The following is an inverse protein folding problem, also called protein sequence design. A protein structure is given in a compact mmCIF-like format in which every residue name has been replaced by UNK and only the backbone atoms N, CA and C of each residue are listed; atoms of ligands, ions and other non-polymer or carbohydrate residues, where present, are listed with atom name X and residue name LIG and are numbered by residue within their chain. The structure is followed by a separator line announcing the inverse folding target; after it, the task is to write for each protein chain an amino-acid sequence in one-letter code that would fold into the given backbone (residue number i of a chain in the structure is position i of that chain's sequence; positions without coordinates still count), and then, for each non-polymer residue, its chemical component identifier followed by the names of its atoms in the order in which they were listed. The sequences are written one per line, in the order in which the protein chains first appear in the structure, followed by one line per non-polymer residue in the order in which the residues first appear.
data_IF_033257858446
#
_entry.id   IF_033257858446
#
_cell.length_a   1.000
_cell.length_b   1.000
_cell.length_c   1.000
_cell.angle_alpha   90.00
_cell.angle_beta   90.00
_cell.angle_gamma   90.00
#
_symmetry.space_group_name_H-M   'P 1'
#
loop_
_entity.id
_entity.type
_entity.pdbx_description
1 polymer ?
#
# COMPACT_ATOMS: atom_id res chain seq x y z
N UNK A 1 11.91 40.91 15.08
CA UNK A 1 10.52 40.90 15.76
C UNK A 1 10.66 41.76 17.11
N UNK A 2 10.10 43.04 17.26
CA UNK A 2 10.28 43.81 18.80
C UNK A 2 9.81 42.71 20.35
N UNK A 3 10.83 42.90 21.42
CA UNK A 3 10.20 41.86 22.24
C UNK A 3 8.80 42.14 22.58
N UNK A 4 8.24 43.14 22.72
CA UNK A 4 6.77 43.34 23.20
C UNK A 4 6.17 42.32 22.25
N UNK A 5 5.75 42.74 20.83
CA UNK A 5 5.34 42.08 20.02
C UNK A 5 5.71 40.90 20.13
N UNK A 6 6.68 39.68 19.84
CA UNK A 6 6.43 38.47 20.77
C UNK A 6 5.86 38.58 22.01
N UNK A 7 5.74 39.23 22.89
CA UNK A 7 4.94 38.91 24.62
C UNK A 7 3.43 38.77 24.10
N UNK A 8 3.33 40.22 23.13
CA UNK A 8 1.40 40.08 22.90
C UNK A 8 1.13 38.95 21.81
N UNK A 9 2.00 38.46 20.93
CA UNK A 9 1.94 37.10 20.23
C UNK A 9 1.11 36.25 20.74
N UNK A 10 1.97 36.28 22.17
CA UNK A 10 2.36 34.42 22.93
C UNK A 10 0.84 34.85 23.71
N UNK A 11 0.46 36.15 24.24
CA UNK A 11 -0.68 36.45 25.33
C UNK A 11 -1.68 36.37 24.31
N UNK A 12 -1.88 36.94 23.22
CA UNK A 12 -3.29 36.76 22.38
C UNK A 12 -3.42 35.68 21.80
N UNK A 13 -2.46 34.62 21.74
CA UNK A 13 -2.23 32.77 21.18
C UNK A 13 -2.62 33.56 19.38
N UNK A 14 -1.82 34.46 18.92
CA UNK A 14 -2.29 34.46 17.59
C UNK A 14 -1.71 33.65 16.74
N UNK A 15 -2.56 33.26 16.13
CA UNK A 15 -2.29 31.93 15.16
C UNK A 15 -1.90 32.13 13.96
N UNK A 16 -1.88 33.15 13.35
CA UNK A 16 -1.14 33.69 11.79
C UNK A 16 0.08 34.07 12.20
N UNK A 17 0.90 34.54 13.45
CA UNK A 17 2.29 34.80 13.83
C UNK A 17 3.20 33.65 14.44
N UNK A 18 2.12 32.57 15.14
CA UNK A 18 2.88 31.67 15.90
C UNK A 18 3.01 30.64 14.72
N UNK A 19 3.92 29.87 15.09
CA UNK A 19 4.34 28.68 14.28
C UNK A 19 4.67 27.83 15.31
N UNK A 20 4.72 26.24 14.53
CA UNK A 20 5.35 25.43 15.83
C UNK A 20 7.12 25.75 16.43
N UNK A 21 7.65 25.84 15.01
CA UNK A 21 9.41 25.53 15.31
C UNK A 21 9.69 27.40 16.07
N UNK A 22 8.52 28.06 15.86
CA UNK A 22 9.07 29.52 17.00
C UNK A 22 8.44 28.98 18.28
N UNK A 23 7.59 28.26 18.67
CA UNK A 23 7.38 28.26 19.75
C UNK A 23 8.06 27.19 20.24
N UNK A 24 8.46 25.71 19.32
CA UNK A 24 10.05 24.81 20.15
C UNK A 24 10.96 25.74 20.42
N UNK A 25 11.32 26.47 19.71
CA UNK A 25 12.81 26.89 19.95
C UNK A 25 12.54 28.30 21.02
N UNK A 26 11.33 28.77 21.48
CA UNK A 26 11.39 29.56 22.52
C UNK A 26 11.27 28.56 23.86
N UNK A 27 10.41 27.14 23.93
CA UNK A 27 10.92 26.61 25.17
C UNK A 27 12.13 25.83 25.19
N UNK A 28 12.80 25.87 24.24
CA UNK A 28 13.89 24.86 24.18
C UNK A 28 15.33 25.77 24.66
N UNK A 29 14.91 27.36 24.07
CA UNK A 29 15.94 28.34 24.52
C UNK A 29 15.63 29.46 25.94
N UNK A 30 14.07 29.47 26.14
CA UNK A 30 13.87 30.18 27.33
C UNK A 30 14.63 29.79 29.20
N UNK A 31 14.54 31.04 29.21
CA UNK A 31 15.98 30.72 31.15
C UNK A 31 14.70 30.27 31.56
N UNK A 32 15.72 29.48 32.53
CA UNK A 32 14.91 28.97 34.04
C UNK A 32 13.73 29.73 34.50
N UNK A 33 13.17 29.89 35.05
CA UNK A 33 12.08 30.33 35.66
C UNK A 33 12.85 31.27 36.45
N UNK A 34 13.65 30.94 37.36
CA UNK A 34 14.32 31.45 38.07
C UNK A 34 15.29 32.78 38.38
N UNK A 35 15.98 32.66 36.32
CA UNK A 35 16.66 33.26 36.37
C UNK A 35 15.34 34.52 35.65
N UNK A 36 14.37 34.09 35.08
CA UNK A 36 13.47 35.09 34.36
C UNK A 36 13.08 36.11 36.01
N UNK A 37 12.41 35.40 37.17
CA UNK A 37 12.06 36.05 38.18
C UNK A 37 13.29 37.49 38.45
N UNK A 38 14.51 36.83 38.32
CA UNK A 38 15.37 37.60 38.19
C UNK A 38 15.86 38.59 37.47
N UNK A 39 15.78 38.51 36.65
CA UNK A 39 15.37 39.62 35.48
C UNK A 39 14.67 40.62 35.43
N UNK A 40 12.92 40.05 36.36
CA UNK A 40 11.91 40.90 36.25
C UNK A 40 12.52 42.11 37.18
N UNK A 41 13.65 41.83 37.86
CA UNK A 41 13.47 43.03 38.87
C UNK A 41 14.59 43.61 38.62
N UNK A 42 15.12 43.86 37.43
CA UNK A 42 15.71 44.94 36.98
C UNK A 42 15.44 45.79 36.03
N UNK A 43 13.93 45.87 35.60
CA UNK A 43 12.84 45.99 34.96
C UNK A 43 13.07 47.71 34.78
N UNK A 44 13.79 48.17 35.93
CA UNK A 44 14.43 50.08 35.61
C UNK A 44 15.38 50.07 34.89
N UNK A 45 16.01 49.57 35.09
CA UNK A 45 17.66 48.89 33.94
C UNK A 45 17.64 48.73 32.87
N UNK A 46 16.22 48.23 32.37
CA UNK A 46 16.26 47.90 30.58
C UNK A 46 17.07 48.46 29.76
N UNK A 47 16.97 49.74 29.62
CA UNK A 47 18.11 50.18 28.54
C UNK A 47 19.45 50.15 28.64
N UNK A 48 20.01 49.46 29.87
CA UNK A 48 21.33 49.00 30.12
C UNK A 48 21.56 48.11 29.95
N UNK A 49 20.56 47.02 29.56
CA UNK A 49 21.51 45.42 29.42
C UNK A 49 21.51 45.12 28.67
N UNK A 50 21.39 43.53 28.58
CA UNK A 50 22.67 43.22 26.81
C UNK A 50 21.33 42.70 26.49
N UNK A 51 21.05 42.17 25.00
CA UNK A 51 19.81 42.00 24.03
C UNK A 51 19.25 40.63 24.68
N UNK A 52 19.74 39.55 24.81
CA UNK A 52 19.62 38.95 25.62
C UNK A 52 18.93 38.65 27.14
N UNK A 53 19.30 39.78 28.02
CA UNK A 53 18.45 39.67 29.04
C UNK A 53 17.32 41.02 29.09
N UNK A 54 16.98 42.07 28.26
CA UNK A 54 15.72 43.15 27.19
C UNK A 54 15.22 42.13 27.09
N UNK A 55 15.51 40.59 26.42
CA UNK A 55 14.57 39.81 26.05
C UNK A 55 13.91 39.24 27.59
N UNK A 56 14.82 38.38 28.40
CA UNK A 56 14.21 38.18 29.48
C UNK A 56 13.05 38.77 30.25
N UNK A 57 13.46 40.30 30.43
CA UNK A 57 12.54 40.76 30.87
C UNK A 57 11.41 41.24 30.73
N UNK A 58 11.06 41.38 29.14
CA UNK A 58 9.92 40.98 28.48
C UNK A 58 8.95 40.03 28.64
N UNK A 59 9.89 38.95 28.77
CA UNK A 59 9.14 37.12 28.38
C UNK A 59 9.18 37.14 30.15
N UNK A 60 9.61 37.63 31.13
CA UNK A 60 8.95 37.47 32.82
C UNK A 60 8.29 38.07 32.91
N UNK A 61 7.44 39.39 32.36
CA UNK A 61 5.94 39.42 32.91
C UNK A 61 5.12 39.08 32.37
N UNK A 62 4.78 37.69 31.38
CA UNK A 62 4.35 36.78 31.09
C UNK A 62 3.94 35.53 32.37
N UNK A 63 3.12 36.09 33.06
CA UNK A 63 2.73 35.05 34.18
C UNK A 63 2.68 33.51 33.38
N UNK A 64 3.10 32.19 34.07
CA UNK A 64 2.72 30.92 33.47
C UNK A 64 3.38 30.58 32.32
N UNK A 65 4.53 31.29 32.16
CA UNK A 65 5.10 31.31 30.60
C UNK A 65 5.72 30.44 30.16
N UNK A 66 6.03 29.11 30.83
CA UNK A 66 6.21 28.06 30.52
C UNK A 66 5.23 27.15 30.15
N UNK A 67 4.27 26.61 31.15
CA UNK A 67 2.82 25.93 30.79
C UNK A 67 1.92 26.74 29.90
N UNK A 68 2.11 28.24 29.54
CA UNK A 68 1.56 28.65 28.37
C UNK A 68 2.00 28.38 26.72
N UNK A 69 3.48 28.42 26.76
CA UNK A 69 3.99 27.78 25.74
C UNK A 69 3.56 26.38 25.51
N UNK A 70 4.02 25.52 26.72
CA UNK A 70 3.40 24.03 25.83
C UNK A 70 2.65 23.96 25.86
N UNK A 71 0.99 24.59 26.24
CA UNK A 71 0.28 24.54 25.65
C UNK A 71 -0.39 25.65 24.53
N UNK A 72 -0.18 26.29 24.23
CA UNK A 72 0.37 26.40 23.08
C UNK A 72 0.85 25.52 21.86
N UNK A 73 1.94 25.20 21.82
CA UNK A 73 2.40 24.12 21.49
C UNK A 73 1.85 22.88 20.85
N UNK A 74 0.38 22.34 22.54
CA UNK A 74 0.05 21.43 21.88
C UNK A 74 -1.00 21.84 20.85
N UNK A 75 -1.88 23.02 21.02
CA UNK A 75 -2.59 23.68 20.20
C UNK A 75 -2.68 23.17 18.46
N UNK A 76 -1.29 23.90 18.21
CA UNK A 76 -0.76 23.88 17.27
C UNK A 76 -0.42 22.62 16.43
N UNK A 77 0.30 21.86 17.53
CA UNK A 77 0.41 20.64 16.94
C UNK A 77 -0.82 19.38 16.78
N UNK A 78 -2.14 19.77 17.32
CA UNK A 78 -3.06 18.80 17.82
C UNK A 78 -4.01 18.06 16.99
N UNK A 79 -4.30 19.30 15.58
CA UNK A 79 -4.43 18.37 14.37
C UNK A 79 -3.59 17.54 13.82
N UNK A 80 -2.72 17.70 13.82
CA UNK A 80 -1.17 16.82 13.32
C UNK A 80 -1.25 15.44 13.73
N UNK A 81 -1.60 15.59 15.32
CA UNK A 81 -1.83 14.13 16.22
C UNK A 81 -3.54 13.81 15.32
N UNK A 82 -4.31 14.33 15.73
CA UNK A 82 -5.05 13.50 15.10
C UNK A 82 -4.77 13.06 13.68
N UNK A 83 -4.55 13.40 13.02
CA UNK A 83 -4.69 13.32 10.98
C UNK A 83 -3.51 12.11 11.09
N UNK A 84 -2.44 11.78 11.82
CA UNK A 84 -1.73 10.55 12.02
C UNK A 84 -2.52 9.35 12.79
N UNK A 85 -3.10 9.62 13.60
CA UNK A 85 -3.68 8.54 14.29
C UNK A 85 -4.63 7.81 13.91
N UNK A 86 -5.46 8.97 13.35
CA UNK A 86 -6.51 8.67 12.96
C UNK A 86 -6.93 8.08 11.62
N UNK A 87 -5.86 8.11 10.49
CA UNK A 87 -6.29 7.21 9.32
C UNK A 87 -5.99 5.68 9.79
N UNK A 88 -4.49 5.37 10.94
CA UNK A 88 -4.04 4.65 11.40
C UNK A 88 -5.34 3.39 11.74
N UNK A 89 -6.49 4.08 12.51
CA UNK A 89 -7.54 3.33 13.71
C UNK A 89 -8.31 2.78 12.14
N UNK A 90 -8.31 4.32 11.12
CA UNK A 90 -9.36 3.61 9.92
C UNK A 90 -9.02 2.19 9.55
N UNK A 91 -7.80 1.94 8.90
CA UNK A 91 -7.45 0.89 8.20
C UNK A 91 -6.88 -0.49 8.63
N UNK A 92 -6.83 -0.26 10.25
CA UNK A 92 -7.27 -1.26 10.84
C UNK A 92 -8.32 -1.73 10.97
N UNK A 93 -9.44 -0.88 11.42
CA UNK A 93 -10.86 -1.31 11.64
C UNK A 93 -11.47 -1.91 9.84
N UNK A 94 -10.90 -1.25 8.79
CA UNK A 94 -11.47 -1.78 7.75
C UNK A 94 -10.80 -3.17 7.13
N UNK A 95 -10.03 -2.98 7.59
CA UNK A 95 -9.38 -4.49 7.42
C UNK A 95 -9.49 -5.75 7.77
N UNK A 96 -9.69 -5.39 9.70
CA UNK A 96 -10.85 -6.33 10.33
C UNK A 96 -12.01 -6.68 9.72
N UNK A 97 -13.44 -5.58 9.11
CA UNK A 97 -14.44 -5.66 8.78
C UNK A 97 -14.18 -6.77 7.16
N UNK A 98 -13.71 -6.09 6.91
CA UNK A 98 -13.69 -6.65 5.28
C UNK A 98 -12.86 -8.26 5.42
N UNK A 99 -11.54 -8.68 5.82
CA UNK A 99 -11.39 -10.30 6.55
C UNK A 99 -12.64 -10.55 7.09
N UNK A 100 -13.63 -10.25 8.10
CA UNK A 100 -14.75 -11.14 8.20
C UNK A 100 -15.88 -11.01 7.25
N UNK A 101 -16.02 -10.40 6.82
CA UNK A 101 -17.43 -9.90 5.87
C UNK A 101 -17.12 -10.68 4.06
N UNK A 102 -16.16 -11.15 3.76
CA UNK A 102 -15.00 -11.46 2.55
C UNK A 102 -15.56 -13.22 2.39
N UNK A 103 -16.65 -13.37 1.74
CA UNK A 103 -16.89 -14.74 1.49
C UNK A 103 -16.16 -15.22 0.95
N UNK A 104 -15.86 -15.08 -0.77
CA UNK A 104 -14.19 -15.48 -1.14
C UNK A 104 -12.92 -15.72 -0.39
N UNK A 105 -12.92 -15.03 0.52
CA UNK A 105 -11.74 -15.22 1.34
C UNK A 105 -11.57 -16.84 2.44
N UNK A 106 -13.39 -16.64 2.82
CA UNK A 106 -13.74 -18.13 3.47
C UNK A 106 -13.93 -19.04 2.86
N UNK A 107 -14.59 -18.97 1.17
CA UNK A 107 -14.50 -19.92 0.13
C UNK A 107 -12.98 -20.97 0.01
N UNK A 108 -11.67 -19.86 0.14
CA UNK A 108 -10.51 -20.19 -0.48
C UNK A 108 -10.03 -21.04 0.94
N UNK A 109 -10.41 -20.56 2.17
CA UNK A 109 -9.91 -21.43 3.08
C UNK A 109 -10.53 -23.02 3.22
N UNK A 110 -12.18 -23.16 2.89
CA UNK A 110 -12.84 -24.28 2.82
C UNK A 110 -11.87 -24.69 1.76
N UNK A 111 -11.32 -24.42 0.73
CA UNK A 111 -10.63 -25.11 -0.27
C UNK A 111 -9.31 -25.43 -0.10
N UNK A 112 -8.17 -24.24 0.71
CA UNK A 112 -7.31 -24.78 1.06
C UNK A 112 -7.16 -26.02 2.76
N UNK A 113 -8.27 -26.14 3.11
CA UNK A 113 -8.40 -26.88 3.76
C UNK A 113 -8.86 -28.61 3.35
N UNK A 114 -9.59 -28.44 2.46
CA UNK A 114 -10.13 -29.45 1.60
C UNK A 114 -9.03 -30.30 0.86
N UNK A 115 -8.11 -29.38 0.27
CA UNK A 115 -6.70 -30.00 -0.66
C UNK A 115 -5.66 -30.30 0.52
N UNK A 116 -5.63 -29.61 1.86
CA UNK A 116 -4.48 -30.04 2.66
C UNK A 116 -5.43 -31.36 3.26
N UNK A 117 -6.40 -31.38 3.57
CA UNK A 117 -6.57 -33.20 4.24
C UNK A 117 -6.51 -34.22 2.92
N UNK A 118 -7.19 -34.00 1.72
CA UNK A 118 -6.34 -34.43 1.03
C UNK A 118 -5.23 -35.47 0.56
N UNK A 119 -4.11 -34.34 1.20
CA UNK A 119 -2.95 -34.28 0.58
C UNK A 119 -1.65 -34.99 2.20
N UNK A 120 -2.97 -35.03 3.08
CA UNK A 120 -2.10 -35.29 4.45
C UNK A 120 -3.12 -36.55 4.71
N UNK A 121 -3.81 -36.97 4.05
CA UNK A 121 -4.23 -38.44 4.17
C UNK A 121 -3.43 -39.62 5.08
N UNK A 122 -4.05 -40.33 5.82
CA UNK A 122 -2.79 -41.06 6.37
C UNK A 122 -1.83 -40.47 7.31
N UNK A 123 -1.62 -39.09 7.13
CA UNK A 123 -0.82 -38.57 8.55
C UNK A 123 -1.28 -38.51 9.54
N UNK A 124 -0.47 -37.79 10.72
CA UNK A 124 -1.63 -37.13 11.91
C UNK A 124 -2.22 -36.05 11.59
N UNK A 125 -1.81 -35.20 10.59
CA UNK A 125 -2.83 -33.96 10.17
C UNK A 125 -3.96 -34.43 9.20
N UNK A 126 -4.25 -35.48 8.80
CA UNK A 126 -5.77 -36.31 8.30
C UNK A 126 -6.99 -35.48 9.15
N UNK A 127 -7.93 -35.35 7.94
CA UNK A 127 -8.82 -34.87 8.72
C UNK A 127 -9.40 -33.64 9.98
N UNK A 128 -8.23 -33.03 9.76
CA UNK A 128 -8.00 -31.64 10.14
C UNK A 128 -9.52 -31.01 9.99
N UNK A 129 -10.47 -30.47 10.89
CA UNK A 129 -10.99 -29.43 10.68
C UNK A 129 -11.14 -27.82 10.35
N UNK A 130 -9.82 -27.38 10.72
CA UNK A 130 -8.98 -26.20 10.52
C UNK A 130 -7.79 -26.15 10.59
N UNK A 131 -7.30 -24.87 10.09
CA UNK A 131 -5.48 -24.29 10.14
C UNK A 131 -5.45 -23.27 10.54
N UNK A 132 -4.09 -22.79 11.28
CA UNK A 132 -3.80 -21.57 11.76
C UNK A 132 -3.43 -20.45 10.75
N UNK A 133 -3.83 -19.25 10.60
CA UNK A 133 -4.15 -18.56 8.85
C UNK A 133 -2.82 -18.25 8.71
N UNK A 134 -1.53 -18.33 9.91
CA UNK A 134 -0.42 -18.11 9.54
C UNK A 134 0.04 -18.97 8.57
N UNK A 135 -0.43 -20.12 8.72
CA UNK A 135 0.25 -21.59 7.72
C UNK A 135 -0.12 -21.11 6.07
N UNK A 136 -1.23 -20.22 5.90
CA UNK A 136 -1.38 -19.50 4.36
C UNK A 136 -0.16 -19.10 3.54
N UNK A 137 0.77 -18.65 4.34
CA UNK A 137 2.03 -18.54 3.80
C UNK A 137 3.19 -19.51 3.32
N UNK A 138 3.07 -20.58 4.23
CA UNK A 138 3.51 -21.94 3.66
C UNK A 138 3.11 -22.50 2.58
N UNK A 139 1.80 -22.33 2.47
CA UNK A 139 1.49 -22.78 0.82
C UNK A 139 2.58 -23.12 -0.09
N UNK A 140 3.14 -22.00 -0.25
CA UNK A 140 4.00 -21.84 -1.42
C UNK A 140 5.36 -22.64 -1.24
N UNK A 141 5.60 -23.13 -0.18
CA UNK A 141 6.45 -23.79 0.26
C UNK A 141 6.67 -25.68 -0.11
N UNK A 142 5.31 -25.86 -0.23
CA UNK A 142 4.95 -27.12 -0.83
C UNK A 142 4.77 -26.74 -2.42
N UNK A 143 6.08 -28.08 -2.75
CA UNK A 143 5.97 -28.27 -4.50
C UNK A 143 5.91 -29.16 -5.34
N UNK A 144 5.76 -29.41 -6.21
CA UNK A 144 5.64 -30.31 -7.26
C UNK A 144 7.25 -31.14 -7.08
N UNK A 145 7.05 -32.26 -7.72
CA UNK A 145 7.36 -33.40 -7.95
C UNK A 145 8.80 -33.06 -8.73
N UNK A 146 8.59 -32.36 -9.50
CA UNK A 146 9.25 -31.80 -10.83
C UNK A 146 9.88 -30.76 -10.14
N UNK A 147 9.43 -29.86 -9.39
CA UNK A 147 10.35 -28.38 -8.72
C UNK A 147 9.28 -27.73 -9.40
N UNK A 148 8.50 -27.50 -10.50
CA UNK A 148 8.17 -26.08 -11.34
C UNK A 148 6.94 -25.66 -10.71
N UNK A 149 6.38 -25.90 -9.74
CA UNK A 149 4.85 -25.72 -9.47
C UNK A 149 4.91 -25.73 -7.90
N UNK A 150 4.12 -24.89 -7.59
CA UNK A 150 3.92 -25.04 -5.78
C UNK A 150 2.52 -25.24 -5.81
N UNK A 151 1.93 -25.77 -4.05
CA UNK A 151 0.90 -25.73 -4.09
C UNK A 151 -0.29 -24.34 -4.18
N UNK A 152 -0.05 -23.30 -4.06
CA UNK A 152 0.21 -22.10 -4.22
C UNK A 152 -0.39 -21.99 -5.73
N UNK A 153 0.66 -22.25 -6.92
CA UNK A 153 0.10 -22.17 -8.40
C UNK A 153 -1.12 -23.21 -8.44
N UNK A 154 -1.43 -24.74 -8.02
CA UNK A 154 -2.48 -25.64 -7.92
C UNK A 154 -3.69 -24.88 -7.29
N UNK A 155 -3.65 -24.31 -5.97
CA UNK A 155 -4.91 -23.27 -6.00
C UNK A 155 -5.44 -22.52 -6.41
N UNK A 156 -4.46 -21.72 -6.85
CA UNK A 156 -4.79 -20.47 -8.04
C UNK A 156 -5.38 -21.11 -9.15
N UNK A 157 -4.80 -21.92 -10.17
CA UNK A 157 -5.16 -22.68 -11.12
C UNK A 157 -6.71 -23.29 -11.07
N UNK A 158 -6.74 -23.76 -9.93
CA UNK A 158 -8.48 -24.69 -9.68
C UNK A 158 -9.35 -23.12 -9.49
N UNK A 159 -8.81 -22.53 -8.67
CA UNK A 159 -9.60 -20.93 -8.55
C UNK A 159 -9.90 -20.30 -10.10
N UNK A 160 -9.09 -20.60 -11.09
CA UNK A 160 -9.70 -19.74 -12.34
C UNK A 160 -9.98 -20.71 -13.21
N UNK A 161 -10.08 -22.17 -12.97
CA UNK A 161 -10.90 -23.01 -13.63
C UNK A 161 -12.47 -23.12 -13.19
N UNK A 162 -12.40 -23.57 -11.89
CA UNK A 162 -13.53 -23.92 -10.84
C UNK A 162 -14.20 -22.86 -9.92
N UNK A 163 -13.67 -22.13 -9.53
CA UNK A 163 -14.19 -20.97 -8.09
C UNK A 163 -13.59 -20.08 -8.61
N UNK A 164 -14.27 -19.23 -9.34
CA UNK A 164 -13.68 -18.10 -9.75
C UNK A 164 -14.28 -16.86 -9.14
N UNK A 165 -15.28 -17.04 -8.20
CA UNK A 165 -15.86 -16.37 -7.17
C UNK A 165 -14.37 -15.97 -5.85
N UNK A 166 -13.89 -17.09 -5.61
CA UNK A 166 -12.66 -17.01 -4.92
C UNK A 166 -11.71 -15.91 -5.22
N UNK A 167 -11.02 -15.66 -6.31
CA UNK A 167 -10.51 -14.83 -7.07
C UNK A 167 -10.87 -13.07 -6.28
N UNK A 168 -12.21 -13.15 -5.92
CA UNK A 168 -12.37 -11.94 -5.84
C UNK A 168 -11.74 -11.29 -4.32
N UNK A 169 -11.09 -12.09 -3.40
CA UNK A 169 -10.68 -12.11 -2.08
C UNK A 169 -9.30 -11.12 -1.87
N UNK A 170 -8.92 -10.97 -3.74
CA UNK A 170 -7.44 -9.50 -3.17
C UNK A 170 -8.02 -8.20 -3.23
N UNK A 171 -9.75 -7.73 -4.02
CA UNK A 171 -10.14 -6.36 -3.86
C UNK A 171 -10.68 -6.80 -2.84
N UNK A 172 -11.57 -7.56 -2.18
CA UNK A 172 -12.73 -7.78 -0.75
C UNK A 172 -11.79 -7.08 -0.08
N UNK A 173 -10.10 -7.19 0.14
CA UNK A 173 -9.08 -7.44 1.12
C UNK A 173 -8.00 -5.94 1.42
N UNK A 174 -8.95 -4.74 0.50
CA UNK A 174 -8.21 -3.76 0.11
C UNK A 174 -7.16 -3.00 1.35
N UNK A 175 -7.82 -2.43 2.77
CA UNK A 175 -6.73 -1.92 3.59
C UNK A 175 -6.30 -3.31 4.33
N UNK A 176 -5.71 -4.56 3.92
CA UNK A 176 -4.85 -4.99 4.71
C UNK A 176 -3.83 -4.81 4.20
N UNK A 177 -3.28 -4.11 3.74
CA UNK A 177 -1.80 -3.86 2.84
C UNK A 177 -1.39 -2.85 4.12
N UNK A 178 -2.39 -1.89 4.26
CA UNK A 178 -2.36 -0.49 4.66
C UNK A 178 -2.47 -1.26 6.59
N UNK A 179 -3.08 -1.99 6.91
CA UNK A 179 -3.51 -2.10 8.66
C UNK A 179 -2.01 -2.78 8.93
N UNK A 180 -1.61 -3.70 7.75
CA UNK A 180 0.18 -4.50 8.43
C UNK A 180 1.34 -3.67 8.36
N UNK A 181 1.14 -2.27 7.94
CA UNK A 181 2.05 -1.18 7.96
C UNK A 181 1.87 0.01 9.72
N UNK A 182 0.65 -0.47 10.35
CA UNK A 182 0.25 0.36 11.85
C UNK A 182 0.72 -0.36 13.15
N UNK A 183 1.67 0.05 14.07
CA UNK A 183 2.06 -0.07 14.85
C UNK A 183 0.99 -0.18 16.16
N UNK A 184 0.29 -1.21 16.34
CA UNK A 184 -0.44 -1.12 17.68
C UNK A 184 0.18 -0.40 19.19
N UNK A 185 1.44 -0.69 19.22
CA UNK A 185 1.88 -0.02 20.43
C UNK A 185 1.70 1.22 20.30
N UNK A 186 2.56 1.93 18.60
CA UNK A 186 3.02 3.99 18.65
C UNK A 186 1.37 4.18 19.34
N UNK A 187 0.40 3.43 18.36
CA UNK A 187 -0.73 3.95 18.51
C UNK A 187 -1.43 4.05 19.42
N UNK A 188 -1.40 3.54 20.68
CA UNK A 188 -1.35 2.90 21.64
C UNK A 188 -1.09 4.20 22.77
N UNK A 189 0.39 4.59 22.53
CA UNK A 189 1.41 5.61 23.02
C UNK A 189 0.75 7.01 22.34
N UNK A 190 0.41 7.10 21.67
CA UNK A 190 -0.03 8.22 20.31
C UNK A 190 -1.09 8.92 20.82
N UNK A 191 -2.21 7.58 21.27
CA UNK A 191 -3.21 8.54 22.10
C UNK A 191 -3.08 8.62 23.88
N UNK A 192 -2.40 8.23 24.37
CA UNK A 192 -2.02 8.50 25.33
C UNK A 192 -1.60 9.54 25.71
N UNK A 193 -0.34 9.60 25.13
CA UNK A 193 0.07 11.18 25.64
C UNK A 193 -0.57 12.45 25.21
N UNK A 194 -1.91 12.33 23.67
CA UNK A 194 -2.41 13.38 23.46
C UNK A 194 -3.21 13.42 24.82
N UNK A 195 -3.83 12.10 25.50
CA UNK A 195 -4.90 11.98 26.44
C UNK A 195 -4.12 13.00 27.97
N UNK A 196 -3.06 12.49 28.03
CA UNK A 196 -2.36 13.39 29.11
C UNK A 196 -1.55 15.00 29.02
N UNK A 197 -1.83 15.40 27.87
CA UNK A 197 -1.35 16.36 27.27
C UNK A 197 -3.09 17.42 27.44
N UNK A 198 -3.93 17.14 27.10
CA UNK A 198 -5.38 17.72 27.31
C UNK A 198 -5.45 17.61 28.83
N UNK A 199 -5.53 16.65 29.66
CA UNK A 199 -5.62 16.52 31.02
C UNK A 199 -4.71 17.94 31.79
N UNK A 200 -3.14 17.87 31.46
CA UNK A 200 -2.49 18.88 31.81
C UNK A 200 -2.82 19.77 31.46
N UNK A 201 -3.60 20.17 30.19
CA UNK A 201 -3.97 21.56 29.92
C UNK A 201 -5.25 22.35 30.33
N UNK A 202 -6.02 21.20 30.98
CA UNK A 202 -7.52 21.44 31.85
C UNK A 202 -6.80 21.66 33.34
N UNK A 203 -5.68 21.38 33.64
CA UNK A 203 -5.50 21.51 35.05
C UNK A 203 -4.79 23.07 34.97
N UNK A 204 -4.12 23.37 33.91
CA UNK A 204 -2.89 24.88 33.90
C UNK A 204 -4.36 25.81 33.74
N UNK A 205 -5.19 25.40 32.68
CA UNK A 205 -6.57 26.53 32.50
C UNK A 205 -7.10 26.77 33.69
N UNK A 206 -7.30 25.93 35.02
CA UNK A 206 -7.84 26.31 36.33
C UNK A 206 -7.28 27.09 37.53
N UNK A 207 -5.44 27.00 37.02
CA UNK A 207 -4.06 27.21 37.73
C UNK A 207 -4.12 28.85 37.21
N UNK A 208 -4.35 29.32 35.68
CA UNK A 208 -4.26 30.15 35.59
C UNK A 208 -5.01 31.58 36.32
N UNK A 209 -3.94 32.66 36.53
CA UNK A 209 -4.75 33.69 37.00
C UNK A 209 -5.48 34.58 36.19
N UNK A 210 -6.36 35.44 37.13
CA UNK A 210 -7.47 36.30 36.47
C UNK A 210 -6.58 37.18 35.30
N UNK A 211 -6.78 36.98 34.26
CA UNK A 211 -6.29 38.01 33.24
C UNK A 211 -6.28 39.85 33.59
N UNK A 212 -5.02 40.12 33.75
CA UNK A 212 -4.99 41.51 34.35
C UNK A 212 -4.53 42.39 33.30
N UNK A 213 -4.45 41.94 32.14
CA UNK A 213 -3.98 42.84 30.55
C UNK A 213 -5.38 42.14 29.94
N UNK A 214 -5.59 43.62 29.12
CA UNK A 214 -6.38 43.62 27.89
C UNK A 214 -5.90 42.03 26.60
N UNK A 215 -4.68 41.90 26.26
CA UNK A 215 -4.20 41.22 25.13
C UNK A 215 -4.11 39.83 25.82
N UNK A 216 -4.28 39.62 26.80
CA UNK A 216 -4.11 38.13 27.72
C UNK A 216 -5.56 37.52 27.47
N UNK A 217 -5.57 36.71 26.24
CA UNK A 217 -6.66 36.30 25.64
C UNK A 217 -6.58 34.04 25.91
N UNK A 218 -5.42 33.96 27.16
CA UNK A 218 -5.28 32.68 26.68
C UNK A 218 -6.16 31.91 27.40
N UNK A 219 -6.70 32.20 28.12
CA UNK A 219 -7.72 31.17 29.34
C UNK A 219 -8.93 31.35 28.20
N UNK A 220 -9.56 31.94 27.71
CA UNK A 220 -10.36 32.12 26.63
C UNK A 220 -9.84 31.68 25.49
N UNK A 221 -8.96 31.59 24.82
CA UNK A 221 -9.12 30.34 23.54
C UNK A 221 -8.83 29.28 24.34
N UNK A 222 -7.61 29.00 25.04
CA UNK A 222 -7.37 27.63 25.31
C UNK A 222 -8.35 26.82 25.95
N UNK A 223 -9.31 27.25 27.08
CA UNK A 223 -10.85 26.65 27.26
C UNK A 223 -11.32 26.49 25.84
N UNK A 224 -12.17 27.45 24.94
CA UNK A 224 -12.17 26.65 23.79
C UNK A 224 -11.79 25.47 22.89
N UNK A 225 -10.63 25.53 22.71
CA UNK A 225 -9.61 24.82 22.26
C UNK A 225 -9.71 23.26 23.33
N UNK A 226 -9.90 23.58 24.31
CA UNK A 226 -9.78 22.29 25.41
C UNK A 226 -10.65 21.11 25.27
N UNK A 227 -12.06 21.94 25.16
CA UNK A 227 -13.16 21.51 24.77
C UNK A 227 -13.81 20.87 23.49
N UNK A 228 -12.83 21.45 22.43
CA UNK A 228 -12.59 20.47 21.04
C UNK A 228 -11.98 19.64 21.19
N UNK A 229 -10.38 19.63 21.66
CA UNK A 229 -9.49 18.41 21.76
C UNK A 229 -9.79 17.69 22.88
N UNK A 230 -11.00 17.59 23.60
CA UNK A 230 -11.40 16.48 24.60
C UNK A 230 -12.86 15.55 23.77
N UNK A 231 -13.49 16.74 22.55
CA UNK A 231 -14.45 15.89 22.12
C UNK A 231 -13.85 14.95 20.98
N UNK A 232 -12.83 15.65 20.31
CA UNK A 232 -11.90 14.87 19.49
C UNK A 232 -11.41 13.75 19.81
N UNK A 233 -10.18 14.01 20.67
CA UNK A 233 -9.89 13.03 21.56
C UNK A 233 -10.83 11.66 21.96
N UNK A 234 -12.08 11.79 22.63
CA UNK A 234 -12.83 10.69 22.93
C UNK A 234 -13.98 9.84 21.63
N UNK A 235 -14.08 10.61 20.60
CA UNK A 235 -14.12 10.04 19.44
C UNK A 235 -13.14 9.34 19.00
N UNK A 236 -11.59 9.54 19.05
CA UNK A 236 -10.38 8.83 18.58
C UNK A 236 -10.59 7.63 19.35
N UNK A 237 -10.67 7.44 20.97
CA UNK A 237 -10.44 6.98 22.06
C UNK A 237 -11.79 5.84 21.75
N UNK A 238 -12.99 6.20 21.66
CA UNK A 238 -14.00 5.26 21.28
C UNK A 238 -13.50 4.33 19.97
N UNK A 239 -13.53 5.30 18.83
CA UNK A 239 -12.51 4.80 17.52
C UNK A 239 -11.76 3.04 17.59
N UNK A 240 -10.52 3.84 18.56
CA UNK A 240 -9.60 2.74 19.07
C UNK A 240 -10.36 2.11 19.64
N UNK A 241 -10.86 1.59 20.81
CA UNK A 241 -11.13 0.54 21.62
C UNK A 241 -12.44 -0.14 20.71
N UNK A 242 -13.08 0.63 19.60
CA UNK A 242 -13.73 -0.35 18.52
C UNK A 242 -12.89 -1.25 17.80
N UNK A 243 -11.78 -0.99 17.28
CA UNK A 243 -10.93 -1.51 16.44
C UNK A 243 -9.95 -2.36 17.54
N UNK A 244 -9.48 -2.23 18.11
CA UNK A 244 -9.23 -3.23 19.00
C UNK A 244 -10.47 -4.87 19.77
N UNK A 245 -11.78 -3.94 19.87
CA UNK A 245 -12.79 -5.18 19.84
C UNK A 245 -12.53 -5.91 19.03
N UNK A 246 -12.13 -5.37 17.20
CA UNK A 246 -12.76 -6.29 16.12
C UNK A 246 -11.72 -6.77 15.97
N UNK A 247 -10.43 -6.58 16.39
CA UNK A 247 -9.61 -7.56 16.64
C UNK A 247 -9.36 -8.73 17.57
N UNK A 248 -10.36 -8.44 18.16
CA UNK A 248 -10.56 -9.20 19.11
C UNK A 248 -11.21 -10.87 18.55
N UNK A 249 -12.35 -10.19 17.96
CA UNK A 249 -13.37 -10.85 17.34
C UNK A 249 -12.99 -11.76 16.62
N UNK A 250 -11.85 -10.85 15.51
CA UNK A 250 -10.88 -11.92 14.58
C UNK A 250 -10.52 -13.45 15.23
N UNK A 251 -9.83 -12.75 16.74
CA UNK A 251 -8.63 -14.04 17.01
C UNK A 251 -9.88 -14.98 17.92
N UNK A 252 -11.17 -15.01 18.00
CA UNK A 252 -12.43 -16.01 17.68
C UNK A 252 -12.55 -16.75 16.91
N UNK A 253 -13.02 -15.76 15.73
CA UNK A 253 -13.64 -15.96 14.57
C UNK A 253 -12.55 -17.20 13.81
N UNK A 254 -11.14 -16.98 13.75
CA UNK A 254 -9.95 -18.03 13.14
C UNK A 254 -9.08 -18.45 14.04
N UNK A 255 -9.52 -18.44 15.19
CA UNK A 255 -8.54 -19.45 16.14
C UNK A 255 -7.69 -18.79 16.92
N UNK A 256 -7.32 -17.81 16.78
CA UNK A 256 -5.70 -17.39 17.34
C UNK A 256 -6.01 -16.76 18.40
N UNK A 257 -4.69 -16.40 19.43
CA UNK A 257 -4.81 -15.25 20.04
C UNK A 257 -4.18 -14.34 20.00
N UNK A 258 -4.85 -13.28 20.19
CA UNK A 258 -5.12 -11.59 19.98
C UNK A 258 -3.89 -11.10 20.62
N UNK A 259 -3.97 -11.26 22.11
CA UNK A 259 -3.01 -11.07 22.85
C UNK A 259 -1.39 -11.71 22.41
N UNK A 260 -0.98 -12.37 21.80
CA UNK A 260 -0.01 -12.63 21.30
C UNK A 260 0.84 -12.53 20.01
N UNK A 261 -0.33 -12.03 18.86
CA UNK A 261 -0.18 -11.65 17.98
C UNK A 261 -0.71 -10.96 17.82
N UNK A 262 0.16 -10.07 17.83
CA UNK A 262 0.18 -8.45 17.06
C UNK A 262 -0.94 -8.12 15.75
N UNK A 263 -1.43 -6.63 15.65
CA UNK A 263 -2.28 -6.22 14.39
C UNK A 263 -1.04 -6.50 13.47
N UNK A 264 0.22 -5.92 13.26
CA UNK A 264 1.02 -5.64 12.16
C UNK A 264 1.38 -7.15 11.75
N UNK A 265 1.43 -7.64 13.05
CA UNK A 265 1.99 -9.55 12.22
C UNK A 265 0.85 -10.14 11.84
N UNK A 266 -0.15 -10.05 12.44
CA UNK A 266 -1.61 -10.99 12.08
C UNK A 266 -1.86 -10.24 10.10
N UNK A 267 -2.19 -8.82 10.30
CA UNK A 267 -2.25 -8.42 8.81
C UNK A 267 -0.94 -8.17 7.68
N UNK A 268 0.59 -8.32 8.28
CA UNK A 268 1.38 -8.85 7.41
C UNK A 268 1.48 -10.02 6.96
N UNK A 269 1.04 -11.31 7.96
CA UNK A 269 1.28 -12.57 7.27
C UNK A 269 -0.16 -12.41 6.44
N UNK A 270 -1.24 -11.97 6.46
CA UNK A 270 -2.42 -11.79 5.44
C UNK A 270 -1.84 -11.23 4.61
N UNK A 271 -1.24 -9.81 4.50
CA UNK A 271 -0.74 -9.23 3.03
C UNK A 271 0.11 -9.73 2.43
N UNK A 272 1.01 -10.80 2.67
CA UNK A 272 2.18 -11.42 2.36
C UNK A 272 1.85 -12.67 1.20
N UNK A 273 0.29 -13.16 2.10
CA UNK A 273 -0.47 -14.12 1.17
C UNK A 273 -1.07 -13.66 0.11
N UNK A 274 -1.65 -12.36 0.38
CA UNK A 274 -2.54 -12.00 -0.93
C UNK A 274 -1.53 -11.94 -2.18
N UNK A 275 -0.16 -11.65 -1.43
CA UNK A 275 0.89 -11.05 -2.38
C UNK A 275 1.18 -12.16 -3.20
N UNK A 276 1.40 -13.30 -2.46
CA UNK A 276 2.11 -15.02 -3.36
C UNK A 276 0.93 -15.06 -3.69
N UNK A 277 -0.07 -14.88 -3.65
CA UNK A 277 -1.52 -15.83 -4.57
C UNK A 277 -1.57 -15.03 -5.89
N UNK A 278 -1.58 -13.69 -6.01
CA UNK A 278 -1.66 -12.87 -7.16
C UNK A 278 -0.15 -13.02 -7.81
N UNK A 279 0.77 -13.13 -7.35
CA UNK A 279 2.29 -13.66 -8.07
C UNK A 279 2.04 -15.11 -8.60
N UNK A 280 1.34 -16.06 -7.71
CA UNK A 280 1.15 -17.07 -7.89
C UNK A 280 0.19 -17.51 -9.80
N UNK A 281 -0.99 -17.00 -9.27
CA UNK A 281 -1.49 -16.55 -10.62
C UNK A 281 -1.13 -16.39 -11.68
N UNK A 282 -0.97 -14.90 -11.44
CA UNK A 282 0.17 -13.99 -12.33
C UNK A 282 1.46 -15.10 -13.27
N UNK A 283 2.04 -15.71 -12.77
CA UNK A 283 2.77 -16.86 -12.92
C UNK A 283 1.95 -17.58 -14.31
N UNK A 284 0.90 -18.73 -13.09
CA UNK A 284 0.32 -19.56 -14.25
C UNK A 284 -0.33 -19.05 -15.29
N UNK A 285 -0.76 -17.65 -15.40
CA UNK A 285 -1.25 -17.03 -16.61
C UNK A 285 -0.09 -17.34 -17.90
N UNK A 286 1.04 -16.66 -17.49
CA UNK A 286 2.21 -16.51 -18.13
C UNK A 286 2.61 -17.75 -18.41
N UNK A 287 2.41 -18.57 -17.62
CA UNK A 287 2.75 -20.14 -18.31
C UNK A 287 2.11 -20.71 -19.38
N UNK A 288 0.71 -20.42 -19.15
CA UNK A 288 -0.35 -21.02 -19.63
C UNK A 288 -0.41 -20.35 -21.54
N UNK A 289 -0.02 -19.02 -21.44
CA UNK A 289 0.54 -18.45 -22.56
C UNK A 289 1.76 -18.62 -23.41
N UNK A 290 2.63 -19.11 -22.51
CA UNK A 290 3.96 -19.82 -23.46
C UNK A 290 3.65 -21.02 -23.66
N UNK A 291 2.42 -21.77 -22.99
CA UNK A 291 2.41 -23.39 -23.70
C UNK A 291 1.59 -22.99 -24.85
N UNK A 292 0.39 -22.29 -24.97
CA UNK A 292 -0.35 -22.60 -25.91
C UNK A 292 0.35 -21.84 -27.25
N UNK A 293 1.39 -20.35 -26.99
CA UNK A 293 2.62 -20.12 -28.19
C UNK A 293 2.90 -21.35 -28.49
N UNK A 294 3.53 -22.25 -27.74
CA UNK A 294 4.22 -23.65 -28.15
C UNK A 294 3.62 -24.26 -29.08
N UNK A 295 2.66 -24.95 -28.62
CA UNK A 295 1.65 -25.55 -29.02
C UNK A 295 1.18 -24.84 -30.38
N UNK A 296 1.02 -24.12 -31.04
CA UNK A 296 1.20 -23.10 -32.11
C UNK A 296 1.98 -23.25 -33.15
N UNK A 297 2.97 -22.37 -32.48
CA UNK A 297 4.65 -22.51 -32.95
C UNK A 297 4.32 -24.44 -33.81
N UNK A 298 4.40 -25.40 -32.53
CA UNK A 298 5.12 -26.70 -32.85
C UNK A 298 3.72 -27.39 -33.98
N UNK A 299 2.31 -27.05 -34.20
CA UNK A 299 1.59 -27.18 -35.25
C UNK A 299 1.36 -26.71 -36.24
N UNK A 300 2.05 -25.28 -35.97
CA UNK A 300 2.62 -24.58 -37.61
C UNK A 300 3.47 -25.30 -38.49
N UNK A 301 4.54 -25.73 -37.60
CA UNK A 301 5.88 -26.48 -38.04
C UNK A 301 5.60 -27.89 -38.68
N UNK A 302 4.73 -28.79 -37.86
CA UNK A 302 3.97 -29.58 -38.29
C UNK A 302 3.50 -29.80 -39.54
N UNK A 303 2.46 -28.99 -39.66
CA UNK A 303 1.73 -28.07 -41.22
C UNK A 303 2.52 -28.21 -42.22
N UNK A 304 3.76 -27.05 -41.72
CA UNK A 304 4.62 -27.02 -43.03
C UNK A 304 5.57 -27.94 -43.33
N UNK A 305 5.82 -29.18 -42.44
CA UNK A 305 6.46 -30.18 -43.03
C UNK A 305 5.68 -31.49 -43.38
N UNK A 306 4.24 -31.24 -42.98
CA UNK A 306 3.58 -32.18 -43.91
C UNK A 306 3.36 -31.55 -45.50
N UNK A 307 3.15 -29.92 -45.75
CA UNK A 307 2.95 -29.77 -46.82
C UNK A 307 3.99 -29.94 -47.72
N UNK A 308 5.52 -29.38 -47.35
CA UNK A 308 6.58 -30.09 -47.73
C UNK A 308 6.90 -31.16 -48.14
N UNK A 309 6.55 -32.72 -47.71
CA UNK A 309 6.20 -33.83 -48.07
C UNK A 309 5.54 -34.16 -48.76
N UNK A 310 4.09 -33.55 -49.01
CA UNK A 310 3.36 -33.58 -50.01
C UNK A 310 3.62 -33.29 -51.59
N UNK A 311 4.83 -32.20 -51.20
CA UNK A 311 5.01 -31.31 -52.71
C UNK A 311 6.07 -31.83 -53.35
N UNK A 312 7.22 -32.78 -52.28
CA UNK A 312 7.71 -33.39 -52.41
C UNK A 312 7.44 -34.99 -53.16
N UNK A 313 5.72 -35.66 -52.57
CA UNK A 313 5.73 -36.75 -53.31
C UNK A 313 4.67 -36.32 -54.67
N UNK A 314 3.85 -35.35 -54.63
CA UNK A 314 3.53 -34.91 -55.75
C UNK A 314 5.10 -34.42 -57.20
N UNK A 315 5.66 -33.79 -56.81
CA UNK A 315 7.23 -34.01 -57.21
C UNK A 315 7.41 -35.26 -57.74
N UNK A 316 7.68 -36.20 -57.19
CA UNK A 316 8.29 -37.67 -57.45
C UNK A 316 7.09 -38.16 -58.38
N UNK A 317 5.95 -38.06 -58.14
CA UNK A 317 4.56 -38.99 -58.86
C UNK A 317 4.87 -38.36 -60.44
N UNK A 318 5.03 -36.98 -60.60
CA UNK A 318 4.50 -36.31 -61.98
C UNK A 318 6.23 -36.63 -62.61
N UNK A 319 7.76 -36.63 -61.66
CA UNK A 319 8.84 -37.49 -62.37
C UNK A 319 8.32 -39.04 -63.17
N UNK A 320 7.93 -39.15 -62.18
CA UNK A 320 7.57 -40.93 -62.60
C UNK A 320 6.76 -41.08 -63.85
N UNK A 321 5.98 -40.38 -63.62
CA UNK A 321 4.65 -40.66 -64.75
C UNK A 321 5.16 -40.28 -65.98
N UNK A 322 6.51 -39.58 -66.22
CA UNK A 322 7.21 -38.66 -67.35
C UNK A 322 8.09 -40.18 -67.76
N UNK A 323 8.32 -40.76 -66.88
CA UNK A 323 9.57 -41.67 -66.60
C UNK A 323 8.99 -43.28 -67.64
N UNK A 324 7.56 -43.61 -67.40
CA UNK A 324 7.04 -44.85 -68.30
C UNK A 324 6.26 -44.30 -69.75
N UNK A 325 6.57 -43.06 -69.84
CA UNK A 325 6.15 -43.50 -71.53
C UNK A 325 7.03 -43.07 -72.44
N UNK A 326 7.06 -43.68 -73.73
CA UNK A 326 8.05 -43.88 -74.44
C UNK A 326 8.46 -42.24 -74.86
N UNK A 327 10.34 -42.31 -75.21
CA UNK A 327 10.79 -41.28 -75.27
C UNK A 327 10.73 -39.97 -76.37
N UNK A 328 9.95 -40.26 -77.15
CA UNK A 328 9.49 -39.14 -77.72
C UNK A 328 8.12 -37.77 -77.23
N UNK A 329 7.22 -38.64 -76.31
CA UNK A 329 6.62 -37.62 -75.61
C UNK A 329 6.89 -36.79 -74.09
N UNK A 330 8.30 -37.00 -73.98
CA UNK A 330 8.16 -36.28 -72.36
C UNK A 330 8.83 -35.04 -72.72
N UNK A 331 9.03 -34.25 -73.77
CA UNK A 331 9.40 -32.73 -74.02
C UNK A 331 7.84 -31.92 -74.34
N UNK A 332 6.68 -32.69 -74.74
CA UNK A 332 5.63 -31.95 -75.13
C UNK A 332 5.35 -32.14 -74.07
N UNK A 333 5.10 -33.16 -73.02
CA UNK A 333 3.96 -32.90 -71.69
C UNK A 333 5.18 -32.19 -70.25
N UNK A 334 6.16 -32.20 -70.70
CA UNK A 334 6.73 -30.94 -70.14
C UNK A 334 6.69 -29.33 -70.64
N UNK A 335 6.36 -28.94 -71.37
CA UNK A 335 6.40 -27.88 -72.55
C UNK A 335 4.58 -27.81 -71.91
N UNK A 336 3.81 -28.82 -71.96
CA UNK A 336 2.18 -28.63 -71.66
C UNK A 336 2.25 -27.98 -70.01
N UNK A 337 2.92 -28.38 -69.30
CA UNK A 337 2.67 -28.41 -67.63
C UNK A 337 3.43 -27.03 -67.79
N UNK A 338 4.61 -26.77 -68.45
CA UNK A 338 4.91 -25.06 -68.69
C UNK A 338 3.85 -24.06 -69.04
N UNK A 339 3.49 -24.20 -70.00
CA UNK A 339 2.43 -23.79 -70.64
C UNK A 339 0.62 -23.40 -70.10
N UNK A 340 0.68 -24.38 -69.53
CA UNK A 340 -0.36 -24.75 -68.32
C UNK A 340 -0.41 -23.56 -67.40
N UNK A 341 0.68 -23.51 -66.63
CA UNK A 341 1.61 -22.96 -65.52
C UNK A 341 1.57 -23.80 -64.29
N UNK A 342 1.06 -25.34 -65.14
CA UNK A 342 1.46 -26.35 -63.97
C UNK A 342 2.71 -26.24 -63.15
N UNK A 343 3.41 -26.25 -63.67
CA UNK A 343 5.23 -26.61 -63.22
C UNK A 343 5.15 -25.20 -62.06
N UNK A 344 4.81 -24.17 -61.96
CA UNK A 344 5.22 -23.11 -61.02
C UNK A 344 4.21 -22.65 -60.07
N UNK A 345 3.59 -23.67 -59.46
CA UNK A 345 2.46 -23.10 -58.70
C UNK A 345 3.02 -22.47 -57.00
N UNK A 346 4.25 -22.68 -57.32
CA UNK A 346 4.95 -22.17 -55.50
C UNK A 346 4.92 -20.69 -55.43
N UNK A 347 4.75 -19.63 -56.25
CA UNK A 347 5.00 -18.05 -56.02
C UNK A 347 3.39 -17.30 -55.87
N UNK A 348 2.96 -17.63 -55.42
CA UNK A 348 1.36 -16.56 -55.08
C UNK A 348 0.59 -17.47 -54.04
N UNK A 349 1.17 -17.05 -52.20
CA UNK A 349 0.70 -16.96 -51.57
C UNK A 349 1.34 -15.09 -51.10
N UNK A 350 0.54 -13.94 -51.45
CA UNK A 350 0.69 -13.05 -51.10
C UNK A 350 0.51 -13.01 -49.52
N UNK A 351 1.45 -12.18 -49.25
CA UNK A 351 1.45 -11.52 -47.43
C UNK A 351 0.28 -10.84 -47.69
N UNK A 352 -0.47 -10.64 -46.85
CA UNK A 352 -1.51 -9.33 -46.82
C UNK A 352 -0.97 -8.19 -45.45
N UNK A 353 -0.63 -7.54 -46.66
CA UNK A 353 0.04 -5.67 -45.85
C UNK A 353 -1.21 -5.04 -45.76
N UNK A 354 -1.08 -4.96 -44.38
CA UNK A 354 -1.49 -4.26 -43.24
C UNK A 354 -2.02 -2.78 -43.68
N UNK A 355 -3.09 -2.76 -44.01
CA UNK A 355 -3.22 -0.62 -43.79
C UNK A 355 -3.89 -0.14 -42.39
N UNK A 356 -2.86 0.67 -41.82
CA UNK A 356 -2.65 1.74 -40.82
C UNK A 356 -2.27 1.82 -39.49
N UNK A 357 -1.03 2.61 -39.71
CA UNK A 357 -0.59 3.42 -38.61
C UNK A 357 0.16 4.39 -39.19
N UNK A 358 -0.22 5.64 -39.14
CA UNK A 358 0.14 6.42 -39.56
C UNK A 358 1.26 7.29 -38.25
N UNK A 359 2.93 6.82 -38.78
CA UNK A 359 3.38 8.20 -37.99
C UNK A 359 3.59 9.08 -37.41
N UNK A 360 3.00 9.60 -36.18
CA UNK A 360 3.56 10.85 -36.02
C UNK A 360 4.96 11.31 -36.05
N UNK A 361 5.45 12.76 -36.71
CA UNK A 361 6.77 12.62 -36.55
C UNK A 361 6.95 12.79 -34.95
N UNK A 362 8.40 12.52 -34.71
CA UNK A 362 8.82 13.56 -33.53
C UNK A 362 9.28 14.54 -34.06
N UNK A 363 9.27 15.48 -33.78
CA UNK A 363 10.17 16.76 -34.00
C UNK A 363 11.44 16.57 -32.57
N UNK A 364 12.52 16.79 -33.30
CA UNK A 364 13.74 16.68 -32.32
C UNK A 364 13.99 18.60 -32.06
N UNK A 365 14.20 19.24 -31.10
CA UNK A 365 14.68 20.32 -31.34
C UNK A 365 15.72 20.60 -30.41
N UNK A 366 16.94 20.79 -30.95
CA UNK A 366 17.91 21.36 -30.48
C UNK A 366 18.21 22.69 -29.46
N UNK A 367 19.05 22.73 -28.32
CA UNK A 367 18.81 23.73 -27.56
C UNK A 367 20.41 24.89 -28.22
N UNK A 368 19.91 26.38 -28.38
CA UNK A 368 21.04 27.06 -28.33
C UNK A 368 20.12 28.38 -28.11
N UNK A 369 20.98 28.38 -26.68
CA UNK A 369 21.28 29.76 -26.07
C UNK A 369 21.17 31.26 -26.37
N UNK A 370 21.37 32.05 -25.45
CA UNK A 370 21.26 33.83 -24.91
C UNK A 370 20.15 34.51 -25.90
N UNK A 371 19.59 35.20 -24.66
CA UNK A 371 19.75 36.41 -23.81
C UNK A 371 18.94 36.59 -22.28
#
# INVERSE_FOLDING_TARGET
MPYEEIRNIILEVNEDLLSEALIQNLVKHLPEQKILNELAELKNEYDDLCEPEQFGVVMSSVKMLQPRLSSILFKLTFEEHVNNIKPSIIAVTLACEELKKSESFNRLLELVLLVGNYMNSGSRNAQSLGFKINFLCKIRDTKSVDQKTTLMHFIADICEENYRDILKFPEELEHVESASKVSAQILKSNLASMEQQIVHLERDIKKFPQAENQHDKFVEKMTIFTKSAREQYEKLSTMHNNMMKLYENLGEYFIFDSKTVSIEEFFGDLNNFRTLFLEGSSENNKRREMEKTKTRCNLAKENTSKQTLEEQEKKKKLIWITAEGDETGVMDNLLEALQSGAAFRDRRKRIPRNPGMNHTQATRISPNSVK
#
